data_IF_236660357648
#
_entry.id   IF_236660357648
#
_cell.length_a   1.000
_cell.length_b   1.000
_cell.length_c   1.000
_cell.angle_alpha   90.00
_cell.angle_beta   90.00
_cell.angle_gamma   90.00
#
_symmetry.space_group_name_H-M   'P 1'
#
loop_
_entity.id
_entity.type
_entity.pdbx_description
1 polymer ?
#
# COMPACT_ATOMS: atom_id res chain seq x y z
N UNK A 1 -22.07 13.95 -4.61
CA UNK A 1 -21.30 13.57 -5.97
C UNK A 1 -20.26 12.32 -5.89
N UNK A 2 -20.36 11.74 -7.08
CA UNK A 2 -19.22 10.52 -7.48
C UNK A 2 -18.00 11.26 -7.49
N UNK A 3 -16.89 10.16 -6.45
CA UNK A 3 -16.05 10.88 -6.54
C UNK A 3 -15.07 10.52 -8.02
N UNK A 4 -14.12 11.24 -8.48
CA UNK A 4 -13.69 10.92 -9.32
C UNK A 4 -12.35 9.82 -9.15
N UNK A 5 -12.25 9.02 -10.54
CA UNK A 5 -11.03 8.28 -10.42
C UNK A 5 -9.93 8.44 -10.17
N UNK A 6 -9.75 9.96 -9.86
CA UNK A 6 -7.77 10.49 -9.14
C UNK A 6 -8.04 10.40 -7.81
N UNK A 7 -9.14 10.81 -7.59
CA UNK A 7 -9.82 10.95 -6.02
C UNK A 7 -9.70 9.83 -4.89
N UNK A 8 -10.23 8.44 -5.76
CA UNK A 8 -10.58 7.49 -5.43
C UNK A 8 -9.25 6.81 -5.20
N UNK A 9 -8.24 6.67 -6.30
CA UNK A 9 -6.86 6.19 -6.41
C UNK A 9 -5.96 7.27 -5.02
N UNK A 10 -6.31 8.49 -4.72
CA UNK A 10 -5.69 8.99 -3.51
C UNK A 10 -6.12 8.57 -2.62
N UNK A 11 -7.62 8.25 -2.61
CA UNK A 11 -7.76 8.14 -1.11
C UNK A 11 -7.13 6.30 -0.73
N UNK A 12 -7.42 5.49 -1.92
CA UNK A 12 -6.94 4.14 -2.09
C UNK A 12 -5.91 3.96 -1.42
N UNK A 13 -4.80 4.81 -2.08
CA UNK A 13 -3.52 4.91 -1.59
C UNK A 13 -2.95 5.00 0.24
N UNK A 14 -3.84 5.87 0.63
CA UNK A 14 -3.83 6.12 2.17
C UNK A 14 -4.06 4.86 3.05
N UNK A 15 -5.09 4.40 2.27
CA UNK A 15 -5.42 3.24 2.99
C UNK A 15 -4.31 2.13 3.22
N UNK A 16 -3.63 1.90 1.92
CA UNK A 16 -2.37 0.69 1.43
C UNK A 16 -1.33 1.13 1.95
N UNK A 17 -0.97 2.52 2.37
CA UNK A 17 0.13 2.84 2.92
C UNK A 17 -0.04 2.69 4.44
N UNK A 18 -1.16 2.45 4.95
CA UNK A 18 -1.32 2.36 6.51
C UNK A 18 -1.40 0.54 6.40
N UNK A 19 -1.75 0.12 5.61
CA UNK A 19 -1.40 -1.85 6.11
C UNK A 19 -0.07 -1.41 6.02
N UNK A 20 0.56 -1.17 4.92
CA UNK A 20 1.90 -1.55 4.50
C UNK A 20 2.61 -1.00 5.61
N UNK A 21 2.48 0.08 6.47
CA UNK A 21 3.26 0.38 7.84
C UNK A 21 2.77 -0.65 8.57
N UNK A 22 2.06 -1.11 9.15
CA UNK A 22 1.19 -1.68 10.06
C UNK A 22 2.12 -3.26 10.13
N UNK A 23 2.02 -4.06 8.67
CA UNK A 23 3.10 -4.95 8.53
C UNK A 23 4.62 -4.95 8.79
N UNK A 24 5.05 -3.70 8.38
CA UNK A 24 6.46 -3.09 8.64
C UNK A 24 6.39 -3.49 10.26
N UNK A 25 5.34 -3.03 11.04
CA UNK A 25 5.51 -2.65 12.55
C UNK A 25 5.58 -3.65 13.10
N UNK A 26 4.44 -4.71 12.41
CA UNK A 26 4.59 -6.28 12.82
C UNK A 26 5.80 -7.03 12.45
N UNK A 27 5.75 -7.14 11.55
CA UNK A 27 7.79 -7.47 11.32
C UNK A 27 9.11 -7.50 12.04
N UNK A 28 9.21 -5.80 12.24
CA UNK A 28 9.62 -5.80 13.38
C UNK A 28 9.65 -6.10 14.91
N UNK A 29 8.63 -6.20 15.36
CA UNK A 29 7.52 -7.21 16.93
C UNK A 29 8.04 -8.48 16.69
N UNK A 30 8.13 -9.23 15.48
CA UNK A 30 8.46 -10.55 15.49
C UNK A 30 9.67 -10.65 15.32
N UNK A 31 10.71 -9.90 14.90
CA UNK A 31 12.21 -9.91 14.98
C UNK A 31 12.70 -10.35 16.21
N UNK A 32 11.57 -9.15 17.03
CA UNK A 32 12.05 -8.64 18.38
C UNK A 32 11.44 -9.96 19.38
N UNK A 33 11.07 -11.03 18.57
CA UNK A 33 10.68 -12.20 19.35
C UNK A 33 9.20 -12.04 20.42
N UNK A 34 8.31 -10.59 19.45
CA UNK A 34 6.97 -10.06 20.71
C UNK A 34 5.92 -11.10 20.19
N UNK A 35 6.21 -11.70 18.83
CA UNK A 35 4.77 -12.11 18.61
C UNK A 35 4.77 -13.42 18.08
N UNK A 36 4.27 -15.16 18.89
CA UNK A 36 4.45 -16.24 18.55
C UNK A 36 4.10 -17.16 17.17
N UNK A 37 3.04 -16.41 17.07
CA UNK A 37 1.93 -17.26 16.22
C UNK A 37 1.95 -16.53 15.25
N UNK A 38 3.11 -15.48 14.75
CA UNK A 38 2.58 -14.92 13.59
C UNK A 38 4.17 -15.57 12.55
N UNK A 39 3.64 -16.32 11.51
CA UNK A 39 4.90 -16.27 10.78
C UNK A 39 5.77 -15.29 10.43
N UNK A 40 6.71 -14.92 10.07
CA UNK A 40 7.98 -14.12 9.80
C UNK A 40 7.59 -14.07 7.99
N UNK A 41 7.98 -15.08 7.65
CA UNK A 41 7.77 -15.73 5.88
C UNK A 41 6.11 -14.97 5.53
N UNK A 42 5.03 -15.24 6.41
CA UNK A 42 3.79 -14.75 5.87
C UNK A 42 3.96 -13.28 6.04
N UNK A 43 4.21 -12.19 6.75
CA UNK A 43 4.55 -10.97 7.01
C UNK A 43 4.99 -10.80 5.73
N UNK A 44 5.90 -11.38 5.57
CA UNK A 44 6.80 -10.46 4.39
C UNK A 44 6.43 -10.89 2.72
N UNK A 45 5.65 -11.97 2.52
CA UNK A 45 4.94 -11.75 1.29
C UNK A 45 3.33 -11.35 1.79
N UNK A 46 3.06 -10.76 2.67
CA UNK A 46 2.14 -10.00 3.00
C UNK A 46 2.43 -8.32 2.78
N UNK A 47 3.78 -8.11 2.63
CA UNK A 47 4.52 -6.87 2.64
C UNK A 47 4.51 -6.71 0.96
N UNK A 48 4.87 -7.57 0.41
CA UNK A 48 5.13 -7.70 -0.80
C UNK A 48 3.97 -7.53 -1.69
N UNK A 49 2.93 -8.05 -1.02
CA UNK A 49 1.08 -7.77 -1.94
C UNK A 49 0.72 -6.46 -1.46
N UNK A 50 1.68 -5.80 -0.54
CA UNK A 50 1.07 -4.10 -0.55
C UNK A 50 1.97 -3.11 -1.45
N UNK A 51 3.34 -3.54 -1.41
CA UNK A 51 4.16 -2.93 -2.21
C UNK A 51 3.92 -3.23 -3.21
N UNK A 52 3.48 -4.38 -4.02
CA UNK A 52 2.43 -4.20 -5.57
C UNK A 52 1.63 -3.48 -6.01
N UNK A 53 1.01 -3.36 -4.80
CA UNK A 53 -0.79 -2.73 -5.25
C UNK A 53 -0.68 -1.18 -4.43
N UNK A 54 0.53 -0.65 -3.62
CA UNK A 54 0.91 0.64 -4.19
C UNK A 54 1.28 0.96 -5.36
N UNK A 55 2.31 0.40 -5.89
CA UNK A 55 2.78 0.63 -7.26
C UNK A 55 1.99 0.77 -8.51
N UNK A 56 1.38 -0.41 -8.57
CA UNK A 56 -0.03 -0.53 -9.24
C UNK A 56 -0.90 1.14 -9.46
N UNK A 57 -0.88 1.36 -8.16
CA UNK A 57 -2.45 2.31 -8.17
C UNK A 57 -1.23 3.58 -8.36
N UNK A 58 0.12 4.01 -7.80
CA UNK A 58 0.82 5.01 -8.38
C UNK A 58 1.00 4.96 -9.34
N UNK A 59 1.32 3.77 -10.17
CA UNK A 59 1.46 4.03 -11.66
C UNK A 59 0.26 4.54 -12.62
N UNK A 60 -0.88 4.21 -12.36
CA UNK A 60 -2.59 4.61 -12.59
C UNK A 60 -2.30 5.86 -12.34
N UNK A 61 -2.37 6.55 -10.61
CA UNK A 61 -2.44 8.20 -10.89
C UNK A 61 -1.32 8.75 -11.64
N UNK A 62 -0.03 8.47 -11.93
CA UNK A 62 1.01 9.30 -12.68
C UNK A 62 0.21 9.36 -14.26
N UNK A 63 -0.23 8.13 -14.62
CA UNK A 63 -0.42 8.40 -16.11
C UNK A 63 -1.62 9.08 -16.08
N UNK A 64 -2.95 9.33 -15.21
CA UNK A 64 -3.78 10.45 -15.38
C UNK A 64 -3.26 11.57 -14.84
N UNK A 65 -2.31 12.10 -14.07
CA UNK A 65 -1.57 13.38 -13.97
C UNK A 65 -0.91 13.88 -15.17
N UNK A 66 -0.85 12.77 -16.02
CA UNK A 66 -0.02 13.33 -17.43
C UNK A 66 -0.88 13.54 -18.33
N UNK A 67 -1.87 12.89 -17.98
CA UNK A 67 -2.60 13.35 -19.18
C UNK A 67 -3.52 14.39 -19.17
N UNK A 68 -3.72 14.62 -17.91
CA UNK A 68 -4.09 16.32 -17.44
C UNK A 68 -3.44 17.37 -17.50
N UNK A 69 -1.87 17.11 -17.53
CA UNK A 69 -0.83 17.94 -17.58
C UNK A 69 -0.93 18.39 -19.39
N UNK A 70 -1.90 17.23 -20.24
CA UNK A 70 -0.94 17.37 -21.72
C UNK A 70 -2.32 18.17 -22.36
N UNK A 71 -3.44 18.64 -21.71
CA UNK A 71 -4.48 19.52 -22.21
C UNK A 71 -3.97 20.90 -21.34
#
# INVERSE_FOLDING_TARGET
>A
MKKSLKEQLIDGLSGLNLLRENTVYRIEIKKLGGSVELKLESLEEELKIWDRQIKEREDMLFEIMKEERAI
#
